data_IF_670324620853
#
_entry.id   IF_670324620853
#
_cell.length_a   1.000
_cell.length_b   1.000
_cell.length_c   1.000
_cell.angle_alpha   90.00
_cell.angle_beta   90.00
_cell.angle_gamma   90.00
#
_symmetry.space_group_name_H-M   'P 1'
#
loop_
_entity.id
_entity.type
_entity.pdbx_description
1 polymer ?
#
# COMPACT_ATOMS: atom_id res chain seq x y z
N UNK A 1 -16.42 -10.41 -5.33
CA UNK A 1 -16.12 -9.80 -5.03
C UNK A 1 -16.15 -8.69 -3.77
N UNK A 2 -16.18 -9.12 -2.52
CA UNK A 2 -16.83 -8.50 -1.97
C UNK A 2 -15.82 -8.85 -0.13
N UNK A 3 -14.67 -9.47 0.17
CA UNK A 3 -14.14 -9.67 1.34
C UNK A 3 -13.51 -8.52 2.06
N UNK A 4 -12.49 -7.21 0.65
CA UNK A 4 -11.93 -6.38 0.78
C UNK A 4 -12.33 -5.28 2.39
N UNK A 5 -13.90 -5.13 1.30
CA UNK A 5 -14.96 -3.83 2.31
C UNK A 5 -15.46 -4.27 3.95
N UNK A 6 -16.09 -5.70 3.83
CA UNK A 6 -15.88 -6.64 5.04
C UNK A 6 -14.97 -6.11 6.04
N UNK A 7 -13.49 -6.16 5.75
CA UNK A 7 -12.49 -6.25 6.87
C UNK A 7 -11.77 -5.15 6.98
N UNK A 8 -12.55 -3.84 6.25
CA UNK A 8 -12.00 -2.31 6.26
C UNK A 8 -12.66 -2.08 7.01
N UNK A 9 -14.23 -2.13 7.33
CA UNK A 9 -15.13 -1.90 7.88
C UNK A 9 -15.00 -2.79 9.33
N UNK A 10 -14.46 -3.76 9.76
CA UNK A 10 -13.88 -4.35 10.39
C UNK A 10 -12.25 -3.76 11.85
N UNK A 11 -11.88 -3.44 10.60
CA UNK A 11 -10.48 -2.92 11.09
C UNK A 11 -11.09 -1.27 11.62
N UNK A 12 -11.88 -0.50 11.41
CA UNK A 12 -12.55 0.88 11.71
C UNK A 12 -13.51 0.61 12.76
N UNK A 13 -14.17 -0.76 12.93
CA UNK A 13 -14.54 -0.80 14.31
C UNK A 13 -13.64 -1.00 15.69
N UNK A 14 -12.67 -1.92 15.04
CA UNK A 14 -11.79 -2.00 16.15
C UNK A 14 -10.71 -0.78 16.66
N UNK A 15 -10.61 -0.35 15.91
CA UNK A 15 -9.85 1.29 16.40
C UNK A 15 -10.79 1.92 16.99
N UNK A 16 -12.02 1.86 16.57
CA UNK A 16 -13.07 3.10 17.40
C UNK A 16 -13.23 2.32 18.75
N UNK A 17 -13.28 0.53 18.77
CA UNK A 17 -13.33 0.51 20.34
C UNK A 17 -12.34 0.50 21.35
N UNK A 18 -11.01 0.73 20.60
CA UNK A 18 -9.88 0.71 21.43
C UNK A 18 -9.58 2.02 21.92
N UNK A 19 -10.30 3.10 20.62
CA UNK A 19 -9.87 4.95 21.02
C UNK A 19 -11.33 4.78 22.25
N UNK A 20 -12.69 4.26 22.20
CA UNK A 20 -13.32 4.87 23.45
C UNK A 20 -13.11 4.26 24.75
N UNK A 21 -12.16 3.08 24.79
CA UNK A 21 -11.74 2.01 25.78
C UNK A 21 -10.75 2.99 26.32
N UNK A 22 -9.83 3.87 25.82
CA UNK A 22 -8.63 4.97 25.74
C UNK A 22 -9.32 5.90 26.58
N UNK A 23 -10.45 6.55 26.27
CA UNK A 23 -11.32 7.93 26.57
C UNK A 23 -12.03 6.97 27.97
N UNK A 24 -12.41 6.01 27.64
CA UNK A 24 -13.16 5.34 29.44
C UNK A 24 -11.94 5.44 30.17
N UNK A 25 -10.98 4.42 29.99
CA UNK A 25 -9.96 4.39 30.86
C UNK A 25 -9.10 5.50 31.52
N UNK A 26 -8.58 5.96 30.36
CA UNK A 26 -7.68 7.37 30.64
C UNK A 26 -5.93 6.45 30.48
N UNK A 27 -5.97 5.23 30.67
CA UNK A 27 -4.75 4.69 30.15
C UNK A 27 -4.58 3.54 29.21
N UNK A 28 -4.37 3.09 28.12
CA UNK A 28 -4.55 1.28 27.97
C UNK A 28 -3.25 0.93 28.18
N UNK A 29 -3.35 -0.67 28.25
CA UNK A 29 -2.13 -1.86 27.91
C UNK A 29 -1.22 -1.50 27.05
N UNK A 30 0.12 -1.45 27.43
CA UNK A 30 1.20 -1.74 26.65
C UNK A 30 0.57 -2.59 25.01
N UNK A 31 0.05 -3.49 24.98
CA UNK A 31 -0.49 -4.64 24.04
C UNK A 31 -1.41 -4.09 23.02
N UNK A 32 -2.57 -3.00 23.89
CA UNK A 32 -3.18 -2.50 23.06
C UNK A 32 -2.88 -1.32 22.59
N UNK A 33 -2.11 -0.61 22.84
CA UNK A 33 -1.24 0.54 22.15
C UNK A 33 -0.91 -0.09 20.72
N UNK A 34 -0.36 -1.04 21.26
CA UNK A 34 0.72 -2.14 20.28
C UNK A 34 -0.56 -2.13 18.95
N UNK A 35 -1.35 -2.73 19.46
CA UNK A 35 -2.86 -3.34 18.05
C UNK A 35 -3.19 -2.04 17.94
N UNK A 36 -3.56 -1.07 18.83
CA UNK A 36 -4.16 -0.06 18.25
C UNK A 36 -3.03 0.89 17.25
N UNK A 37 -1.98 1.04 16.94
CA UNK A 37 -1.16 1.62 16.02
C UNK A 37 -0.64 0.37 14.62
N UNK A 38 -0.83 -0.67 14.96
CA UNK A 38 -0.89 -1.61 13.98
C UNK A 38 -2.35 -2.22 12.92
N UNK A 39 -3.48 -1.22 13.98
CA UNK A 39 -4.53 -1.20 12.82
C UNK A 39 -4.46 0.18 11.94
N UNK A 40 -3.72 1.13 12.88
CA UNK A 40 -3.77 2.69 11.46
C UNK A 40 -2.85 2.36 10.60
N UNK A 41 -1.87 1.61 10.87
CA UNK A 41 -1.12 0.98 9.81
C UNK A 41 -1.95 0.56 8.41
N UNK A 42 -2.55 -0.22 9.36
CA UNK A 42 -3.13 -1.14 8.31
C UNK A 42 -4.29 -0.43 7.43
N UNK A 43 -4.92 0.78 8.46
CA UNK A 43 -5.89 1.68 7.46
C UNK A 43 -5.30 2.85 6.67
N UNK A 44 -3.96 2.63 6.74
CA UNK A 44 -2.98 3.53 6.34
C UNK A 44 -3.23 5.03 5.93
N UNK A 45 -3.65 5.13 8.10
CA UNK A 45 -3.55 6.55 8.39
C UNK A 45 -2.46 6.55 9.55
N UNK A 46 -1.27 7.34 8.82
CA UNK A 46 -0.22 7.30 9.55
C UNK A 46 -0.12 8.51 10.41
N UNK A 47 -0.82 9.64 9.98
CA UNK A 47 -1.25 10.54 10.83
C UNK A 47 -2.00 9.99 12.23
N UNK A 48 -2.77 9.46 12.21
CA UNK A 48 -3.15 8.81 13.07
C UNK A 48 -2.16 8.14 14.57
N UNK A 49 -1.72 7.31 13.64
CA UNK A 49 -0.63 6.39 14.01
C UNK A 49 0.31 7.45 14.95
N UNK A 50 0.71 8.46 13.99
CA UNK A 50 1.82 9.71 14.94
C UNK A 50 1.49 10.04 15.95
N UNK A 51 0.00 10.50 15.97
CA UNK A 51 -0.28 11.28 16.99
C UNK A 51 -0.71 10.56 18.34
N UNK A 52 -1.09 9.17 17.89
CA UNK A 52 -1.37 8.16 18.81
C UNK A 52 0.30 7.80 19.90
N UNK A 53 1.39 7.97 19.14
CA UNK A 53 2.72 7.37 19.41
C UNK A 53 3.08 8.67 20.64
N UNK A 54 2.41 10.30 20.25
CA UNK A 54 2.54 11.59 20.85
C UNK A 54 1.86 11.25 22.49
N UNK A 55 0.73 10.38 22.65
CA UNK A 55 -0.05 10.48 22.99
C UNK A 55 0.03 9.11 24.40
N UNK A 56 0.98 8.10 23.90
CA UNK A 56 1.74 7.17 24.42
C UNK A 56 2.47 7.61 26.10
N UNK A 57 1.82 7.12 27.21
CA UNK A 57 3.30 7.98 28.46
C UNK A 57 4.46 7.02 28.10
N UNK A 58 5.54 7.39 28.49
CA UNK A 58 6.96 6.89 28.43
C UNK A 58 7.36 5.35 28.93
N UNK A 59 5.90 5.65 30.33
CA UNK A 59 6.48 4.22 30.57
C UNK A 59 5.48 2.91 29.78
N UNK A 60 5.00 3.25 29.25
CA UNK A 60 4.23 2.39 28.37
C UNK A 60 5.08 1.67 27.09
N UNK A 61 5.89 2.65 26.64
CA UNK A 61 6.96 2.78 25.87
C UNK A 61 8.28 2.00 25.94
N UNK A 62 8.97 1.98 27.62
CA UNK A 62 9.78 1.32 27.77
C UNK A 62 9.45 0.14 28.16
N UNK A 63 8.15 -0.21 28.54
CA UNK A 63 7.53 -1.74 28.81
C UNK A 63 7.83 -2.69 27.74
N UNK A 64 7.66 -2.25 26.21
CA UNK A 64 7.31 -3.02 25.45
C UNK A 64 8.27 -3.01 24.29
N UNK A 65 9.31 -3.70 23.89
CA UNK A 65 10.36 -3.36 23.02
C UNK A 65 9.20 -3.52 21.43
N UNK A 66 8.08 -4.53 21.03
CA UNK A 66 7.65 -4.35 20.24
C UNK A 66 7.12 -3.38 20.03
N UNK A 67 6.46 -2.48 20.65
CA UNK A 67 5.63 -1.08 20.10
C UNK A 67 7.21 -0.10 19.75
N UNK A 68 8.08 -0.71 20.13
CA UNK A 68 9.34 0.45 19.65
C UNK A 68 9.63 0.02 18.13
N UNK A 69 9.48 -1.34 18.03
CA UNK A 69 10.07 -1.96 16.82
C UNK A 69 9.06 -1.62 15.77
N UNK A 70 7.27 -1.72 15.89
CA UNK A 70 6.47 -1.07 15.14
C UNK A 70 6.55 0.16 14.81
N UNK A 71 7.05 0.71 16.09
CA UNK A 71 7.03 2.48 15.86
C UNK A 71 8.18 2.92 14.88
N UNK A 72 9.52 2.04 14.99
CA UNK A 72 10.44 2.30 14.01
C UNK A 72 10.19 2.10 12.20
N UNK A 73 9.33 1.27 12.30
CA UNK A 73 8.48 0.78 10.92
C UNK A 73 7.89 1.92 10.27
N UNK A 74 7.02 2.45 11.82
CA UNK A 74 5.80 3.17 11.29
C UNK A 74 6.25 4.34 10.89
N UNK A 75 8.01 4.56 11.09
CA UNK A 75 8.69 6.18 10.94
C UNK A 75 8.96 6.31 9.36
N UNK A 76 9.93 5.11 9.12
CA UNK A 76 10.01 4.49 7.71
C UNK A 76 8.82 4.61 6.92
N UNK A 77 8.02 4.47 7.19
CA UNK A 77 6.75 4.82 6.01
C UNK A 77 6.37 6.31 5.98
N UNK A 78 6.37 7.12 7.07
CA UNK A 78 5.99 8.19 7.52
C UNK A 78 7.23 8.96 6.34
N UNK A 79 8.57 8.47 6.48
CA UNK A 79 9.58 9.11 5.39
C UNK A 79 9.46 8.43 4.26
N UNK A 80 8.64 8.17 3.39
CA UNK A 80 8.53 7.36 2.37
C UNK A 80 9.74 6.44 1.86
N UNK A 81 10.30 6.08 2.69
CA UNK A 81 11.58 5.25 2.63
C UNK A 81 10.91 3.07 2.70
N UNK A 82 10.07 3.41 0.93
CA UNK A 82 9.84 1.69 1.38
C UNK A 82 10.61 0.80 1.08
N UNK A 83 11.96 0.83 0.69
CA UNK A 83 12.54 -0.17 0.28
C UNK A 83 13.39 -0.50 1.93
N UNK A 84 13.59 0.29 2.71
CA UNK A 84 14.32 -0.19 4.40
C UNK A 84 12.74 -0.22 4.85
N UNK A 85 11.43 -0.08 4.42
CA UNK A 85 10.43 -0.80 5.42
C UNK A 85 10.40 -2.19 4.80
N UNK A 86 10.52 -2.41 3.66
CA UNK A 86 10.32 -3.92 3.00
C UNK A 86 11.03 -4.87 3.65
N UNK A 87 12.53 -4.41 3.90
CA UNK A 87 13.42 -4.99 4.32
C UNK A 87 13.44 -5.32 6.02
N UNK A 88 13.35 -4.32 6.73
CA UNK A 88 13.02 -4.58 8.07
C UNK A 88 11.51 -5.22 8.50
N UNK A 89 10.85 -4.74 7.89
CA UNK A 89 9.20 -5.43 7.85
C UNK A 89 9.33 -7.02 7.61
N UNK A 90 10.40 -7.46 7.15
CA UNK A 90 10.56 -9.00 6.63
C UNK A 90 11.49 -9.17 7.83
N UNK A 91 12.30 -8.88 7.73
CA UNK A 91 13.17 -9.18 9.10
C UNK A 91 12.49 -9.18 10.49
N UNK A 92 11.38 -8.33 10.91
CA UNK A 92 10.48 -8.34 11.86
C UNK A 92 9.54 -9.29 11.67
N UNK A 93 8.83 -10.01 10.57
CA UNK A 93 7.92 -10.45 10.23
C UNK A 93 8.40 -11.75 10.67
N UNK A 94 9.84 -12.36 11.24
CA UNK A 94 10.56 -13.80 11.00
C UNK A 94 10.95 -14.05 12.49
N UNK A 95 10.54 -12.69 13.38
CA UNK A 95 10.87 -13.21 14.58
C UNK A 95 9.39 -14.02 15.54
N UNK A 96 9.89 -14.86 15.94
CA UNK A 96 8.62 -15.66 16.79
C UNK A 96 8.21 -15.12 18.07
N UNK A 97 8.44 -13.84 18.54
CA UNK A 97 7.87 -13.21 19.49
C UNK A 97 6.54 -12.41 19.76
N UNK A 98 5.90 -12.31 18.37
CA UNK A 98 4.96 -11.72 17.87
C UNK A 98 3.67 -12.01 18.04
N UNK A 99 2.81 -11.80 18.72
CA UNK A 99 1.31 -11.65 18.91
C UNK A 99 0.63 -12.10 17.43
N UNK A 100 -0.21 -12.93 17.50
CA UNK A 100 -0.67 -13.61 15.94
C UNK A 100 -1.59 -12.35 15.25
N UNK A 101 -2.17 -11.40 15.92
CA UNK A 101 -2.55 -10.26 15.54
C UNK A 101 -2.06 -9.34 15.51
N UNK A 102 -0.71 -8.84 15.42
CA UNK A 102 -0.13 -7.99 15.27
C UNK A 102 0.53 -8.41 13.89
N UNK A 103 1.06 -10.13 14.14
CA UNK A 103 1.53 -10.16 12.58
C UNK A 103 0.58 -10.61 11.50
N UNK A 104 -0.49 -10.44 11.74
CA UNK A 104 -1.80 -10.45 10.46
C UNK A 104 -1.95 -9.29 10.25
N UNK A 105 -1.68 -8.18 10.88
CA UNK A 105 -2.05 -6.95 10.36
C UNK A 105 -0.78 -6.06 9.50
N UNK A 106 -0.20 -6.70 10.33
CA UNK A 106 1.51 -5.90 9.74
C UNK A 106 2.12 -6.56 8.27
N UNK A 107 1.71 -7.85 8.11
CA UNK A 107 1.93 -8.49 7.10
C UNK A 107 0.33 -8.10 6.28
N UNK A 108 -0.29 -7.58 6.30
CA UNK A 108 -1.39 -6.73 5.43
C UNK A 108 -0.59 -5.60 4.93
N UNK A 109 0.00 -4.88 5.60
CA UNK A 109 0.73 -3.54 5.58
C UNK A 109 1.45 -3.95 4.23
N UNK A 110 2.83 -4.65 5.02
CA UNK A 110 3.54 -5.33 4.16
C UNK A 110 3.23 -5.31 2.74
N UNK A 111 2.20 -6.42 2.52
CA UNK A 111 1.48 -6.90 0.74
C UNK A 111 1.37 -5.53 0.51
N UNK A 112 0.73 -4.44 0.81
CA UNK A 112 0.15 -3.57 0.27
C UNK A 112 1.40 -2.30 0.04
N UNK A 113 2.23 -2.37 0.85
CA UNK A 113 3.64 -1.94 0.12
C UNK A 113 4.47 -2.53 -0.81
N UNK A 114 4.54 -3.60 -0.61
CA UNK A 114 5.10 -4.35 -1.74
C UNK A 114 4.44 -4.13 -3.08
N UNK A 115 3.34 -4.28 -3.37
CA UNK A 115 2.22 -4.45 -4.09
C UNK A 115 2.30 -2.75 -5.13
N UNK A 116 2.28 -2.14 -3.57
CA UNK A 116 1.99 -0.34 -4.31
C UNK A 116 3.65 -0.24 -4.71
N UNK A 117 4.32 -0.55 -4.56
CA UNK A 117 5.79 -0.39 -5.05
C UNK A 117 6.29 -0.64 -6.20
N UNK A 118 5.58 -2.28 -6.61
CA UNK A 118 5.70 -3.21 -7.93
C UNK A 118 4.88 -2.66 -8.74
N UNK A 119 3.47 -1.72 -8.47
CA UNK A 119 2.84 -1.37 -9.73
C UNK A 119 3.01 0.36 -10.18
N UNK A 120 4.46 0.80 -8.72
CA UNK A 120 4.93 1.90 -9.24
C UNK A 120 6.23 1.74 -9.95
N UNK A 121 6.72 0.39 -10.43
CA UNK A 121 7.95 0.03 -11.12
C UNK A 121 7.31 -0.06 -12.52
N UNK A 122 5.98 -1.04 -12.15
CA UNK A 122 5.35 -1.11 -13.69
C UNK A 122 4.97 -0.29 -14.38
N UNK A 123 4.85 1.08 -13.66
CA UNK A 123 4.04 1.90 -14.18
C UNK A 123 5.48 3.05 -14.68
N UNK A 124 6.03 3.35 -14.02
CA UNK A 124 7.05 4.20 -14.46
C UNK A 124 8.82 3.96 -15.04
N UNK A 125 8.34 2.71 -15.00
CA UNK A 125 9.69 2.21 -16.24
C UNK A 125 9.16 0.86 -16.99
N UNK A 126 9.52 1.91 -18.90
CA UNK A 126 9.33 0.93 -19.58
C UNK A 126 10.65 -0.43 -20.19
N UNK A 127 11.85 0.03 -19.14
CA UNK A 127 12.99 -1.04 -18.82
C UNK A 127 13.53 -0.22 -17.41
N UNK A 128 14.10 -1.70 -16.89
CA UNK A 128 14.87 -1.44 -15.73
C UNK A 128 15.67 -2.66 -15.21
N UNK A 129 16.96 -1.83 -15.01
CA UNK A 129 17.96 -2.86 -14.47
C UNK A 129 17.53 -3.84 -13.25
N UNK A 130 17.73 -5.21 -13.35
CA UNK A 130 17.64 -6.05 -12.27
C UNK A 130 18.06 -5.35 -10.97
N UNK A 131 19.38 -4.81 -10.67
CA UNK A 131 20.09 -4.65 -9.59
C UNK A 131 19.32 -3.25 -8.83
N UNK A 132 18.73 -2.74 -10.07
CA UNK A 132 17.89 -1.48 -9.34
C UNK A 132 16.64 -1.71 -8.61
N UNK A 133 15.91 -2.91 -9.40
CA UNK A 133 14.62 -3.77 -9.17
C UNK A 133 14.95 -4.24 -7.91
N UNK A 134 15.72 -5.31 -7.68
CA UNK A 134 16.28 -5.60 -6.67
C UNK A 134 16.57 -4.82 -5.27
N UNK A 135 16.89 -3.79 -5.43
CA UNK A 135 17.46 -2.74 -4.54
C UNK A 135 16.16 -1.98 -4.21
N UNK A 136 15.31 -1.70 -5.24
CA UNK A 136 13.64 -0.48 -4.59
C UNK A 136 12.98 -2.21 -3.86
N UNK A 137 13.06 -3.26 -4.09
CA UNK A 137 12.10 -4.16 -3.55
C UNK A 137 12.76 -4.98 -2.64
N UNK A 138 14.08 -4.82 -2.22
CA UNK A 138 15.26 -4.75 -1.16
C UNK A 138 14.87 -6.47 -0.98
N UNK A 139 14.76 -7.32 -2.32
CA UNK A 139 14.42 -8.48 -2.53
C UNK A 139 15.73 -9.18 -2.57
N UNK A 140 15.84 -10.98 -2.81
CA UNK A 140 16.50 -11.39 -4.02
C UNK A 140 16.28 -11.36 -5.02
N UNK A 141 17.12 -11.45 -6.15
CA UNK A 141 17.11 -11.72 -7.42
C UNK A 141 15.98 -12.18 -8.25
N UNK A 142 16.20 -13.37 -7.54
CA UNK A 142 15.14 -14.74 -8.02
C UNK A 142 13.31 -14.06 -7.94
N UNK A 143 13.37 -13.55 -6.24
CA UNK A 143 12.13 -13.44 -5.83
C UNK A 143 11.42 -11.96 -6.13
N UNK A 144 12.49 -10.96 -6.85
CA UNK A 144 12.43 -10.05 -7.25
C UNK A 144 11.58 -9.79 -9.26
N UNK A 145 12.39 -10.62 -10.13
CA UNK A 145 12.31 -11.00 -11.41
C UNK A 145 10.57 -11.70 -10.99
N UNK A 146 10.77 -12.65 -10.38
CA UNK A 146 9.28 -13.80 -10.09
C UNK A 146 8.23 -12.29 -9.89
N UNK A 147 8.45 -11.24 -9.31
CA UNK A 147 7.22 -10.59 -9.50
C UNK A 147 6.51 -9.63 -10.72
N UNK A 148 7.24 -9.74 -11.67
CA UNK A 148 7.84 -9.25 -12.78
C UNK A 148 7.46 -9.92 -13.92
N UNK A 149 6.47 -10.83 -13.69
CA UNK A 149 5.87 -12.11 -14.62
C UNK A 149 5.76 -11.99 -16.00
N UNK A 150 5.48 -10.47 -16.63
CA UNK A 150 5.57 -10.65 -17.72
C UNK A 150 6.30 -9.75 -18.18
N UNK A 151 7.58 -9.40 -17.73
CA UNK A 151 8.53 -8.56 -18.14
C UNK A 151 9.79 -9.40 -19.20
N UNK A 152 10.52 -8.89 -20.13
CA UNK A 152 11.58 -10.44 -20.65
C UNK A 152 12.36 -9.82 -20.29
N UNK A 153 13.30 -10.26 -20.25
CA UNK A 153 15.11 -10.31 -19.68
C UNK A 153 15.75 -9.97 -21.15
N UNK A 154 16.56 -8.93 -20.99
CA UNK A 154 17.39 -8.04 -22.37
C UNK A 154 18.53 -9.31 -22.85
N UNK A 155 19.23 -8.93 -23.96
CA UNK A 155 19.76 -10.33 -24.75
C UNK A 155 20.96 -10.07 -23.81
N UNK A 156 21.37 -9.26 -22.79
CA UNK A 156 22.37 -9.08 -21.92
C UNK A 156 22.04 -9.95 -20.63
N UNK A 157 21.04 -9.68 -20.37
CA UNK A 157 20.54 -10.31 -18.38
C UNK A 157 20.26 -9.88 -17.64
N UNK A 158 20.23 -8.15 -18.16
CA UNK A 158 20.79 -7.63 -16.72
C UNK A 158 19.61 -6.36 -16.48
N UNK A 159 19.00 -6.72 -17.48
CA UNK A 159 17.67 -6.07 -17.77
C UNK A 159 16.55 -6.52 -17.69
N UNK A 160 15.55 -6.14 -17.00
CA UNK A 160 13.90 -6.63 -17.29
C UNK A 160 13.00 -5.20 -18.37
N UNK A 161 12.70 -5.91 -19.41
CA UNK A 161 11.77 -5.29 -20.35
C UNK A 161 10.40 -5.07 -20.54
N UNK A 162 9.99 -4.11 -20.28
CA UNK A 162 8.26 -3.99 -20.58
C UNK A 162 7.82 -4.59 -21.28
N UNK A 163 7.02 -5.73 -21.60
CA UNK A 163 6.22 -6.48 -22.72
C UNK A 163 5.60 -5.22 -23.59
N UNK A 164 6.27 -4.73 -24.51
CA UNK A 164 5.84 -3.67 -25.19
C UNK A 164 4.19 -4.03 -25.81
N UNK A 165 3.24 -3.03 -24.85
CA UNK A 165 2.15 -3.25 -25.15
C UNK A 165 2.24 -2.38 -26.55
N UNK A 166 1.27 -3.36 -27.39
CA UNK A 166 1.13 -2.79 -28.74
C UNK A 166 0.64 -1.23 -28.53
N UNK A 167 1.17 -0.07 -28.40
CA UNK A 167 0.41 1.28 -28.71
C UNK A 167 -1.08 0.83 -29.63
N UNK A 168 -1.73 0.94 -29.18
CA UNK A 168 -2.85 1.08 -30.52
C UNK A 168 -2.34 3.14 -30.55
N UNK A 169 -1.71 2.92 -32.28
CA UNK A 169 -1.18 4.10 -32.43
C UNK A 169 -2.47 4.81 -31.96
N UNK A 170 -1.52 5.80 -31.29
CA UNK A 170 -3.25 7.38 -30.79
C UNK A 170 -3.73 8.20 -31.99
N UNK A 171 -3.80 7.59 -33.42
CA UNK A 171 -4.26 7.44 -34.62
C UNK A 171 -4.71 6.51 -34.92
N UNK A 172 -5.21 5.39 -34.51
CA UNK A 172 -6.30 4.18 -34.75
C UNK A 172 -7.23 4.41 -33.55
N UNK A 173 -7.64 5.16 -32.86
CA UNK A 173 -9.18 4.93 -32.19
C UNK A 173 -10.33 5.31 -33.39
N UNK A 174 -11.05 4.67 -33.19
CA UNK A 174 -12.13 4.65 -34.15
C UNK A 174 -12.98 6.10 -34.23
N UNK A 175 -12.03 6.93 -35.14
CA UNK A 175 -12.51 8.42 -34.93
C UNK A 175 -14.25 8.49 -34.92
N UNK A 176 -15.16 7.73 -35.63
CA UNK A 176 -15.83 7.80 -36.10
C UNK A 176 -17.15 6.98 -34.92
N UNK A 177 -16.13 6.28 -33.79
CA UNK A 177 -17.20 6.06 -33.05
C UNK A 177 -17.19 7.54 -31.83
N UNK A 178 -16.13 8.29 -32.00
CA UNK A 178 -16.14 9.59 -31.12
C UNK A 178 -16.75 10.93 -31.35
N UNK A 179 -17.07 10.92 -32.97
CA UNK A 179 -17.36 11.63 -33.59
C UNK A 179 -19.15 11.29 -33.57
N UNK A 180 -19.53 9.91 -33.94
CA UNK A 180 -20.69 9.72 -33.90
C UNK A 180 -21.49 10.08 -32.36
N UNK A 181 -20.64 9.89 -31.36
CA UNK A 181 -21.01 10.01 -29.69
C UNK A 181 -21.55 11.46 -29.72
N UNK A 182 -20.16 12.27 -30.41
CA UNK A 182 -20.50 13.81 -30.22
C UNK A 182 -21.50 14.45 -30.59
N UNK A 183 -21.86 13.57 -31.90
CA UNK A 183 -23.15 14.50 -33.10
C UNK A 183 -24.52 13.77 -32.54
N UNK A 184 -24.70 12.17 -31.40
CA UNK A 184 -25.53 12.49 -30.78
C UNK A 184 -25.92 13.65 -29.59
N UNK A 185 -24.67 13.66 -28.58
CA UNK A 185 -25.03 14.70 -27.63
C UNK A 185 -25.41 16.25 -28.54
N UNK A 186 -24.98 16.75 -29.47
CA UNK A 186 -24.85 18.05 -30.18
C UNK A 186 -26.90 17.89 -30.46
N UNK A 187 -26.97 16.65 -31.33
CA UNK A 187 -28.49 16.47 -32.02
C UNK A 187 -29.43 16.42 -30.59
N UNK A 188 -28.85 16.07 -29.48
CA UNK A 188 -29.92 15.88 -28.09
C UNK A 188 -30.16 17.56 -27.59
N UNK A 189 -28.62 18.29 -27.56
CA UNK A 189 -28.59 19.74 -27.32
C UNK A 189 -29.59 20.58 -28.37
N UNK A 190 -29.84 20.19 -29.27
CA UNK A 190 -30.58 21.01 -30.13
C UNK A 190 -31.59 20.65 -30.11
N UNK A 191 -32.30 19.71 -30.22
CA UNK A 191 -33.57 18.83 -29.73
C UNK A 191 -34.43 19.59 -28.53
N UNK A 192 -33.20 19.59 -27.04
CA UNK A 192 -33.89 20.17 -25.88
C UNK A 192 -34.10 21.66 -26.08
N UNK A 193 -33.37 22.51 -26.86
CA UNK A 193 -32.95 23.66 -27.15
C UNK A 193 -34.88 24.00 -28.63
N UNK A 194 -35.05 23.10 -29.01
CA UNK A 194 -36.07 23.51 -30.08
C UNK A 194 -37.61 23.48 -29.56
N UNK A 195 -37.62 22.66 -28.18
CA UNK A 195 -38.56 22.17 -27.66
C UNK A 195 -39.06 22.90 -26.10
N UNK A 196 -38.67 24.03 -26.21
CA UNK A 196 -38.87 25.00 -24.76
C UNK A 196 -39.41 26.34 -25.45
#
# INVERSE_FOLDING_TARGET
>A
MDQGDSKEVDVCRQILELENLEMASGVLNPSQYLNLLCLYLRNNNLMAARFLWKRIPSDCKAADPCLQAVWNLTILLLKRRNDEFLSSCREFLRSDDLSPSVQSHLSAVYQRIQRSTIDLIKSAFSCISIEKLCSMMSLPQDEAVSFMENWTPSSDGLFLIEPSVPHPCVNCVDQDKTITDFMRTLTEFSSFMENM
#
